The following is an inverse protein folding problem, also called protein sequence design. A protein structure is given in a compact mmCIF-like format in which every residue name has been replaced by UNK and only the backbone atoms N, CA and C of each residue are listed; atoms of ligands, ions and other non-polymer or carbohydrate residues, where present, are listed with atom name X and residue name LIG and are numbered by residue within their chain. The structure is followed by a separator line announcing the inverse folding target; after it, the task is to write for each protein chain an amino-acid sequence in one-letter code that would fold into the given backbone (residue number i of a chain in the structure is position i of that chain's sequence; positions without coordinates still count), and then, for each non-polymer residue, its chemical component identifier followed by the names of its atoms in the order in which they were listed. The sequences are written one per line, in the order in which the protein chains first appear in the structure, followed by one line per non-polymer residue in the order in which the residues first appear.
data_IF_316146626147
#
_entry.id   IF_316146626147
#
_cell.length_a   1.000
_cell.length_b   1.000
_cell.length_c   1.000
_cell.angle_alpha   90.00
_cell.angle_beta   90.00
_cell.angle_gamma   90.00
#
_symmetry.space_group_name_H-M   'P 1'
#
loop_
_entity.id
_entity.type
_entity.pdbx_description
1 polymer ?
#
# COMPACT_ATOMS: atom_id res chain seq x y z
N UNK A 1 -79.30 -20.88 -5.23
CA UNK A 1 -78.31 -20.81 -4.49
C UNK A 1 -77.24 -21.23 -4.82
N UNK A 2 -76.37 -19.85 -4.97
CA UNK A 2 -75.07 -20.45 -5.94
C UNK A 2 -73.83 -19.64 -4.54
N UNK A 3 -73.45 -20.17 -4.40
CA UNK A 3 -71.93 -20.01 -3.11
C UNK A 3 -71.08 -19.60 -4.32
N UNK A 4 -70.28 -18.38 -4.31
CA UNK A 4 -69.38 -17.82 -5.06
C UNK A 4 -67.91 -18.16 -3.97
N UNK A 5 -66.85 -18.99 -4.60
CA UNK A 5 -65.51 -19.36 -3.98
C UNK A 5 -64.74 -17.80 -4.54
N UNK A 6 -64.38 -17.26 -3.37
CA UNK A 6 -63.49 -16.36 -3.62
C UNK A 6 -61.76 -16.92 -3.93
N UNK A 7 -61.15 -17.59 -4.63
CA UNK A 7 -59.89 -17.32 -4.71
C UNK A 7 -58.57 -16.33 -4.27
N UNK A 8 -58.55 -16.14 -3.68
CA UNK A 8 -56.99 -15.38 -2.94
C UNK A 8 -56.12 -16.30 -4.44
N UNK A 9 -55.52 -15.41 -4.85
CA UNK A 9 -54.01 -15.26 -5.27
C UNK A 9 -53.31 -15.14 -4.82
N UNK A 10 -52.21 -15.54 -4.03
CA UNK A 10 -51.54 -14.91 -3.60
C UNK A 10 -50.12 -15.02 -4.45
N UNK A 11 -49.75 -14.17 -4.61
CA UNK A 11 -48.57 -13.36 -5.43
C UNK A 11 -47.12 -13.20 -4.83
N UNK A 12 -46.36 -14.71 -4.77
CA UNK A 12 -45.40 -14.86 -4.04
C UNK A 12 -44.28 -13.64 -5.31
N UNK A 13 -44.33 -12.65 -4.99
CA UNK A 13 -43.00 -12.13 -5.30
C UNK A 13 -41.33 -12.57 -4.91
N UNK A 14 -40.83 -12.96 -5.95
CA UNK A 14 -39.52 -13.98 -5.57
C UNK A 14 -38.43 -12.22 -5.97
N UNK A 15 -38.21 -11.89 -4.93
CA UNK A 15 -36.90 -11.59 -4.53
C UNK A 15 -35.70 -11.99 -5.41
N UNK A 16 -35.49 -12.12 -6.67
CA UNK A 16 -34.16 -12.43 -7.19
C UNK A 16 -33.38 -11.54 -6.51
N UNK A 17 -32.39 -11.48 -5.13
CA UNK A 17 -31.22 -10.76 -4.96
C UNK A 17 -30.32 -11.25 -5.90
N UNK A 18 -29.82 -10.15 -7.21
CA UNK A 18 -28.88 -10.51 -8.19
C UNK A 18 -27.36 -10.06 -7.17
N UNK A 19 -26.86 -11.37 -6.80
CA UNK A 19 -25.46 -10.71 -6.31
C UNK A 19 -24.44 -10.64 -7.20
N UNK A 20 -25.05 -9.60 -7.63
CA UNK A 20 -24.05 -9.19 -9.49
C UNK A 20 -22.95 -8.70 -8.20
N UNK A 21 -21.96 -9.39 -8.28
CA UNK A 21 -20.54 -8.88 -8.64
C UNK A 21 -19.48 -7.71 -7.84
N UNK A 22 -19.06 -8.02 -6.74
CA UNK A 22 -18.34 -6.85 -5.85
C UNK A 22 -17.07 -7.07 -6.46
N UNK A 23 -17.23 -7.89 -7.65
CA UNK A 23 -16.05 -7.69 -7.97
C UNK A 23 -15.67 -6.55 -9.32
N UNK A 24 -16.84 -6.28 -10.17
CA UNK A 24 -17.02 -5.05 -11.48
C UNK A 24 -17.11 -3.74 -10.68
N UNK A 25 -17.34 -3.69 -9.76
CA UNK A 25 -16.84 -2.45 -8.79
C UNK A 25 -15.88 -1.71 -8.63
N UNK A 26 -14.52 -2.68 -8.73
CA UNK A 26 -13.19 -2.66 -8.12
C UNK A 26 -12.45 -1.79 -9.54
N UNK A 27 -13.26 -2.12 -10.73
CA UNK A 27 -12.50 -1.70 -11.65
C UNK A 27 -12.82 -0.04 -12.15
N UNK A 28 -14.78 0.04 -11.90
CA UNK A 28 -15.13 1.62 -12.28
C UNK A 28 -14.40 2.44 -11.33
N UNK A 29 -13.58 2.35 -10.64
CA UNK A 29 -13.83 3.34 -8.90
C UNK A 29 -12.43 4.04 -9.41
N UNK A 30 -11.38 4.73 -10.51
CA UNK A 30 -10.69 4.91 -10.27
C UNK A 30 -11.19 6.43 -11.18
N UNK A 31 -11.95 6.25 -11.32
CA UNK A 31 -12.68 7.77 -12.26
C UNK A 31 -13.37 8.62 -10.97
N UNK A 32 -13.75 8.13 -9.88
CA UNK A 32 -13.92 9.02 -8.98
C UNK A 32 -12.63 9.22 -7.67
N UNK A 33 -12.28 10.66 -8.27
CA UNK A 33 -11.53 11.42 -7.03
C UNK A 33 -11.20 10.81 -5.92
N UNK A 34 -12.28 10.24 -4.53
CA UNK A 34 -12.31 9.87 -3.90
C UNK A 34 -11.71 8.50 -3.59
N UNK A 35 -11.87 7.71 -3.89
CA UNK A 35 -11.10 6.34 -4.05
C UNK A 35 -9.70 6.36 -4.60
N UNK A 36 -8.63 7.06 -5.28
CA UNK A 36 -7.57 7.67 -5.63
C UNK A 36 -6.75 8.23 -4.23
N UNK A 37 -7.40 9.27 -3.94
CA UNK A 37 -7.13 10.15 -2.50
C UNK A 37 -7.00 8.96 -1.30
N UNK A 38 -7.69 8.12 -1.25
CA UNK A 38 -7.93 7.63 0.08
C UNK A 38 -6.60 6.17 -0.54
N UNK A 39 -6.43 5.81 -1.50
CA UNK A 39 -5.54 5.09 -1.84
C UNK A 39 -4.19 5.44 -1.62
N UNK A 40 -3.92 6.86 -1.77
CA UNK A 40 -2.44 7.35 -1.77
C UNK A 40 -2.24 7.80 -0.46
N UNK A 41 -3.53 8.18 0.57
CA UNK A 41 -2.97 8.28 2.33
C UNK A 41 -3.05 7.05 2.36
N UNK A 42 -3.38 5.88 2.41
CA UNK A 42 -3.17 4.69 3.08
C UNK A 42 -1.64 3.85 2.43
N UNK A 43 -1.52 4.19 1.36
CA UNK A 43 -0.33 3.83 0.86
C UNK A 43 0.90 4.66 1.44
N UNK A 44 0.81 5.99 1.13
CA UNK A 44 1.78 6.99 1.75
C UNK A 44 2.14 6.62 3.65
N UNK A 45 1.21 6.37 3.93
CA UNK A 45 1.29 6.21 5.52
C UNK A 45 1.62 5.18 5.95
N UNK A 46 1.59 3.99 5.28
CA UNK A 46 1.85 2.69 5.07
C UNK A 46 3.45 2.74 5.17
N UNK A 47 4.02 3.52 4.53
CA UNK A 47 5.53 3.89 3.74
C UNK A 47 6.12 4.89 4.15
N UNK A 48 5.89 5.26 5.26
CA UNK A 48 6.21 7.05 5.84
C UNK A 48 6.75 7.94 4.68
N UNK A 49 5.53 7.99 3.78
CA UNK A 49 6.01 8.86 2.74
C UNK A 49 5.16 10.25 2.43
N UNK A 50 5.32 11.26 2.78
CA UNK A 50 4.22 12.37 2.37
C UNK A 50 3.57 12.19 1.24
N UNK A 51 1.93 12.17 1.29
CA UNK A 51 1.27 12.40 0.41
C UNK A 51 1.14 13.10 -0.94
N UNK A 52 1.94 14.01 -0.96
CA UNK A 52 2.15 14.83 -1.95
C UNK A 52 3.32 14.68 -2.85
N UNK A 53 4.18 13.53 -1.85
CA UNK A 53 5.39 13.10 -2.74
C UNK A 53 4.53 12.00 -3.33
N UNK A 54 3.55 10.78 -2.97
CA UNK A 54 3.08 10.28 -3.81
C UNK A 54 2.36 10.85 -5.15
N UNK A 55 1.47 11.76 -4.74
CA UNK A 55 1.31 13.02 -6.30
C UNK A 55 1.55 13.26 -7.10
N UNK A 56 2.84 13.75 -6.68
CA UNK A 56 3.48 14.14 -7.50
C UNK A 56 4.33 12.91 -8.61
N UNK A 57 4.65 11.94 -8.06
CA UNK A 57 5.17 10.40 -8.91
C UNK A 57 3.77 10.59 -10.26
N UNK A 58 2.74 10.13 -9.21
CA UNK A 58 1.51 10.17 -10.25
C UNK A 58 1.25 10.63 -10.84
N UNK A 59 1.28 11.87 -10.75
CA UNK A 59 1.38 12.94 -11.79
C UNK A 59 2.05 13.55 -13.27
N UNK A 60 3.42 12.99 -12.27
CA UNK A 60 4.33 12.90 -13.53
C UNK A 60 4.61 11.40 -14.41
N UNK A 61 4.36 10.58 -14.16
CA UNK A 61 4.56 9.17 -14.49
C UNK A 61 3.25 8.94 -15.52
N UNK A 62 1.65 8.60 -14.70
CA UNK A 62 0.83 8.79 -15.69
C UNK A 62 -0.46 10.09 -15.77
N UNK A 63 -0.20 10.77 -14.76
CA UNK A 63 -1.30 11.99 -15.11
C UNK A 63 -2.84 11.38 -14.00
N UNK A 64 -2.46 10.20 -13.30
CA UNK A 64 -3.44 9.94 -12.47
C UNK A 64 -4.14 8.44 -13.47
N UNK A 65 -3.90 7.78 -14.33
CA UNK A 65 -4.40 6.94 -15.01
C UNK A 65 -3.30 5.50 -14.72
N UNK A 66 -4.54 4.59 -14.39
CA UNK A 66 -3.75 3.21 -14.01
C UNK A 66 -3.58 1.86 -14.99
N UNK A 67 -4.10 2.50 -16.29
CA UNK A 67 -4.11 1.48 -17.49
C UNK A 67 -3.04 1.73 -18.63
N UNK A 68 -2.14 2.65 -17.93
CA UNK A 68 -1.08 3.02 -19.24
C UNK A 68 0.02 2.32 -18.74
N UNK A 69 0.87 2.01 -20.10
CA UNK A 69 2.13 1.14 -20.50
C UNK A 69 2.48 1.87 -21.33
N UNK A 70 3.95 2.47 -20.68
CA UNK A 70 5.09 2.94 -21.46
C UNK A 70 6.80 2.27 -21.27
N UNK A 71 7.23 2.06 -22.77
CA UNK A 71 8.07 1.51 -22.42
C UNK A 71 8.77 0.29 -20.99
N UNK A 72 7.93 -0.55 -21.05
CA UNK A 72 8.21 -1.65 -20.07
C UNK A 72 8.10 -0.81 -19.03
N UNK A 73 7.58 0.10 -18.43
CA UNK A 73 6.40 0.42 -17.29
C UNK A 73 5.15 0.51 -17.01
N UNK A 74 4.38 0.22 -15.87
CA UNK A 74 3.11 -0.29 -16.02
C UNK A 74 2.63 0.64 -14.60
N UNK A 75 1.28 1.01 -15.33
CA UNK A 75 0.59 1.66 -14.14
C UNK A 75 0.25 2.67 -13.93
N UNK A 76 -0.50 2.90 -12.67
CA UNK A 76 -0.47 4.70 -12.32
C UNK A 76 1.04 5.19 -11.69
N UNK A 77 1.88 4.61 -11.34
CA UNK A 77 2.92 4.80 -11.13
C UNK A 77 4.26 4.52 -12.13
N UNK A 78 3.91 3.79 -13.56
CA UNK A 78 4.76 3.60 -14.10
C UNK A 78 6.08 2.97 -13.60
N UNK A 79 5.83 1.65 -12.95
CA UNK A 79 6.92 0.64 -12.33
C UNK A 79 7.52 -0.56 -13.11
N UNK A 80 8.47 -0.46 -13.23
CA UNK A 80 8.95 -1.80 -14.09
C UNK A 80 8.94 -2.93 -13.63
N UNK A 81 8.33 -4.10 -14.16
CA UNK A 81 7.86 -5.63 -13.56
C UNK A 81 9.46 -5.40 -12.68
N UNK A 82 10.40 -5.87 -13.17
CA UNK A 82 11.74 -6.52 -12.73
C UNK A 82 11.95 -5.31 -11.05
N UNK A 83 11.59 -4.08 -10.98
CA UNK A 83 11.55 -3.47 -9.96
C UNK A 83 10.41 -3.88 -9.04
N UNK A 84 9.22 -4.09 -9.16
CA UNK A 84 7.86 -4.34 -8.37
C UNK A 84 8.35 -5.74 -7.91
N UNK A 85 9.09 -6.83 -8.67
CA UNK A 85 9.44 -7.94 -8.16
C UNK A 85 10.33 -7.81 -7.08
N UNK A 86 11.63 -7.18 -7.01
CA UNK A 86 12.37 -6.29 -6.34
C UNK A 86 11.73 -5.89 -4.93
N UNK A 87 10.22 -5.49 -4.98
CA UNK A 87 9.86 -4.94 -3.81
C UNK A 87 8.85 -6.05 -3.50
N UNK A 88 9.05 -7.31 -3.99
CA UNK A 88 8.52 -8.34 -3.39
C UNK A 88 7.06 -8.94 -4.45
N UNK A 89 6.69 -8.16 -5.37
CA UNK A 89 5.92 -8.53 -6.13
C UNK A 89 5.67 -9.89 -7.19
N UNK A 90 4.51 -10.77 -6.69
CA UNK A 90 5.01 -12.13 -7.73
C UNK A 90 3.88 -12.42 -8.55
N UNK A 91 3.12 -11.35 -9.00
CA UNK A 91 1.88 -11.30 -10.30
C UNK A 91 2.72 -11.26 -11.65
N UNK A 92 1.58 -10.91 -12.48
CA UNK A 92 1.89 -10.80 -13.99
C UNK A 92 2.33 -9.12 -14.22
N UNK A 93 2.54 -8.63 -15.04
CA UNK A 93 3.02 -7.41 -15.55
C UNK A 93 1.27 -6.80 -15.81
N UNK A 94 0.34 -7.92 -16.30
CA UNK A 94 -0.92 -7.15 -16.51
C UNK A 94 -1.01 -6.89 -15.02
N UNK A 95 -1.13 -7.56 -13.86
CA UNK A 95 -1.86 -7.01 -12.31
C UNK A 95 -0.88 -5.87 -11.91
N UNK A 96 0.38 -5.40 -12.57
CA UNK A 96 0.76 -3.72 -12.06
C UNK A 96 -0.60 -2.72 -12.77
N UNK A 97 -1.13 -2.75 -13.93
CA UNK A 97 -2.36 -2.15 -14.15
C UNK A 97 -3.27 -1.88 -13.04
N UNK A 98 -3.82 -2.76 -12.11
CA UNK A 98 -4.50 -2.80 -11.09
C UNK A 98 -3.18 -1.17 -9.80
N UNK A 99 -4.76 -0.11 -10.15
CA UNK A 99 -4.38 0.73 -8.99
C UNK A 99 -3.63 0.84 -7.89
N UNK A 100 -3.84 -0.72 -6.99
CA UNK A 100 -3.98 -0.62 -5.57
C UNK A 100 -2.64 -1.47 -5.63
N UNK A 101 -2.67 -2.77 -7.08
CA UNK A 101 -1.34 -3.22 -6.39
C UNK A 101 -0.28 -2.86 -6.80
N UNK A 102 -0.60 -1.78 -8.05
CA UNK A 102 0.36 -1.07 -8.15
C UNK A 102 1.37 -0.09 -7.09
N UNK A 103 0.37 0.45 -6.85
CA UNK A 103 0.87 1.29 -5.64
C UNK A 103 1.82 0.87 -4.14
N UNK A 104 0.78 -0.92 -4.17
CA UNK A 104 1.85 -1.36 -2.74
C UNK A 104 2.88 -1.77 -3.33
N UNK A 105 3.96 -1.86 -4.28
CA UNK A 105 4.62 -1.64 -4.76
C UNK A 105 5.73 -0.35 -5.33
N UNK A 106 4.99 -0.04 -5.82
CA UNK A 106 5.46 1.26 -6.48
C UNK A 106 5.66 2.56 -5.18
N UNK A 107 5.02 3.03 -4.52
CA UNK A 107 5.14 3.40 -3.20
C UNK A 107 6.33 2.58 -1.96
N UNK A 108 6.55 1.56 -2.09
CA UNK A 108 7.83 1.15 -1.42
C UNK A 108 8.89 1.67 -2.08
N UNK A 109 8.86 1.10 -3.85
CA UNK A 109 9.93 1.77 -3.97
C UNK A 109 10.50 3.30 -3.94
N UNK A 110 9.46 4.16 -3.90
CA UNK A 110 9.05 5.70 -3.76
C UNK A 110 10.16 6.01 -2.47
N UNK A 111 9.69 5.23 -1.17
CA UNK A 111 10.26 4.97 0.16
C UNK A 111 11.75 5.19 0.01
N UNK A 112 12.00 4.44 -0.91
CA UNK A 112 13.61 3.72 -0.71
C UNK A 112 14.10 5.36 -1.33
N UNK A 113 13.80 5.63 -2.11
CA UNK A 113 14.16 6.82 -2.95
C UNK A 113 14.30 7.88 -1.93
N UNK A 114 13.22 8.18 -1.95
CA UNK A 114 12.66 9.53 -0.47
C UNK A 114 13.84 9.32 0.70
N UNK A 115 13.70 7.95 0.92
CA UNK A 115 15.05 8.20 2.12
C UNK A 115 16.56 8.42 1.54
N UNK A 116 16.81 7.66 0.42
CA UNK A 116 18.30 8.17 0.13
C UNK A 116 18.44 9.78 -0.67
N UNK A 117 17.19 10.09 -0.75
CA UNK A 117 17.21 11.48 -0.99
C UNK A 117 17.06 12.36 0.42
N UNK A 118 17.31 12.06 1.32
CA UNK A 118 17.04 12.92 2.62
C UNK A 118 15.89 13.44 2.79
N UNK A 119 14.94 12.87 2.30
CA UNK A 119 13.52 13.67 2.42
C UNK A 119 13.41 14.78 1.07
N UNK A 120 14.53 15.34 0.43
CA UNK A 120 14.65 16.15 -1.22
C UNK A 120 14.13 16.12 -1.61
N UNK A 121 12.53 16.38 -1.98
CA UNK A 121 11.46 16.27 -2.73
C UNK A 121 12.18 15.99 -4.76
N UNK A 122 12.73 17.35 -4.79
CA UNK A 122 13.74 16.99 -6.02
C UNK A 122 14.22 16.22 -6.41
N UNK A 123 15.39 15.73 -5.45
CA UNK A 123 15.94 14.45 -5.42
C UNK A 123 14.87 13.05 -5.42
N UNK A 124 13.98 13.08 -4.73
CA UNK A 124 13.79 11.77 -4.95
C UNK A 124 12.85 11.79 -5.74
N UNK A 125 12.55 12.42 -6.98
CA UNK A 125 11.92 12.33 -8.46
C UNK A 125 13.13 12.14 -8.92
N UNK A 126 14.03 12.60 -8.89
CA UNK A 126 15.17 11.74 -10.22
C UNK A 126 15.81 10.42 -9.44
N UNK A 127 15.98 9.99 -8.18
CA UNK A 127 15.94 8.69 -7.97
C UNK A 127 15.24 8.14 -8.12
N UNK A 128 14.01 8.38 -8.23
CA UNK A 128 12.34 7.41 -8.67
C UNK A 128 12.86 6.99 -10.00
N UNK A 129 13.00 7.95 -10.80
CA UNK A 129 13.18 8.03 -12.65
C UNK A 129 14.73 6.64 -12.89
N UNK A 130 15.76 7.41 -12.16
CA UNK A 130 16.92 6.67 -12.44
C UNK A 130 16.98 5.49 -11.81
N UNK A 131 16.83 5.17 -10.52
CA UNK A 131 17.45 4.32 -9.59
C UNK A 131 17.79 5.47 -8.70
N UNK A 132 17.78 4.43 -7.30
CA UNK A 132 18.76 5.33 -6.28
C UNK A 132 20.12 4.08 -5.56
N UNK A 133 20.50 3.12 -5.92
CA UNK A 133 21.18 2.07 -5.43
C UNK A 133 22.24 2.60 -4.75
N UNK A 134 22.92 3.06 -6.01
CA UNK A 134 24.38 3.63 -5.54
C UNK A 134 24.18 4.60 -4.61
N UNK A 135 23.03 6.01 -4.61
CA UNK A 135 22.85 6.76 -3.04
C UNK A 135 22.61 5.78 -2.21
N UNK A 136 22.03 5.31 -2.08
CA UNK A 136 21.69 4.10 -0.88
C UNK A 136 22.54 3.85 -0.36
N UNK A 137 23.74 2.91 -1.46
CA UNK A 137 25.16 2.16 -1.11
C UNK A 137 25.86 3.13 -0.26
N UNK A 138 25.82 4.13 -0.54
CA UNK A 138 27.14 5.13 -0.18
C UNK A 138 26.83 5.93 0.87
N UNK A 139 25.27 5.83 1.54
CA UNK A 139 24.92 6.14 2.59
C UNK A 139 24.49 5.04 3.62
N UNK A 140 24.81 3.99 3.13
CA UNK A 140 24.74 2.68 3.93
C UNK A 140 23.73 2.53 4.44
N UNK A 141 22.43 2.48 3.77
CA UNK A 141 20.83 2.27 3.83
C UNK A 141 20.88 1.17 3.07
N UNK A 142 22.01 0.46 2.39
CA UNK A 142 21.57 -0.85 1.99
C UNK A 142 22.82 -2.12 2.85
N UNK A 143 21.74 -3.34 3.13
CA UNK A 143 22.29 -4.21 3.33
C UNK A 143 23.69 -4.80 2.50
N UNK A 144 24.91 -5.00 3.23
CA UNK A 144 25.99 -5.56 2.58
C UNK A 144 25.96 -7.10 2.15
N UNK A 145 25.15 -7.58 2.52
CA UNK A 145 24.89 -9.19 2.56
C UNK A 145 24.08 -9.44 1.29
N UNK A 146 24.00 -9.02 0.67
CA UNK A 146 23.06 -8.60 -0.45
C UNK A 146 23.65 -8.63 -2.18
N UNK A 147 24.60 -9.23 -3.16
CA UNK A 147 24.74 -8.69 -3.88
C UNK A 147 23.81 -7.94 -5.19
N UNK A 148 22.64 -8.57 -4.90
CA UNK A 148 21.34 -8.10 -6.06
C UNK A 148 20.76 -6.79 -5.72
N UNK A 149 21.11 -5.60 -6.48
CA UNK A 149 20.76 -4.41 -6.07
C UNK A 149 18.91 -4.20 -5.67
N UNK A 150 18.26 -5.28 -6.34
CA UNK A 150 17.19 -5.35 -5.91
C UNK A 150 16.56 -6.07 -4.43
N UNK A 151 17.77 -7.72 -4.27
CA UNK A 151 17.12 -7.79 -3.09
C UNK A 151 17.55 -7.19 -2.04
N UNK A 152 18.82 -6.24 -2.13
CA UNK A 152 19.58 -5.34 -1.22
C UNK A 152 18.18 -4.65 -0.55
N UNK A 153 17.61 -4.08 -1.74
CA UNK A 153 16.45 -3.05 -1.25
C UNK A 153 15.49 -3.34 -0.47
N UNK A 154 14.72 -4.77 -0.93
CA UNK A 154 13.98 -5.05 -0.09
C UNK A 154 14.04 -5.44 1.03
N UNK A 155 15.30 -6.19 1.60
CA UNK A 155 15.22 -6.32 2.65
C UNK A 155 15.94 -5.42 3.35
N UNK A 156 16.52 -4.02 2.73
CA UNK A 156 16.41 -2.85 3.48
C UNK A 156 15.22 -2.08 4.23
N UNK A 157 14.07 -2.50 3.46
CA UNK A 157 13.15 -1.87 3.76
C UNK A 157 12.09 -2.95 4.66
N UNK A 158 12.44 -4.52 4.40
CA UNK A 158 11.69 -4.63 6.15
C UNK A 158 12.38 -4.66 7.12
N UNK A 159 13.49 -4.49 7.23
CA UNK A 159 14.32 -4.41 8.39
C UNK A 159 13.96 -2.90 9.26
N UNK A 160 13.58 -2.00 8.43
CA UNK A 160 13.47 -0.47 8.65
C UNK A 160 11.94 0.05 9.13
N UNK A 161 11.26 -1.27 8.70
CA UNK A 161 9.81 -2.17 9.46
C UNK A 161 9.94 -2.65 10.58
N UNK A 162 10.79 -3.54 10.44
CA UNK A 162 10.77 -4.59 12.36
C UNK A 162 11.90 -3.83 13.29
N UNK A 163 12.21 -2.52 12.83
CA UNK A 163 13.35 -1.93 13.92
C UNK A 163 12.02 -0.67 14.52
N UNK A 164 11.24 0.22 13.45
CA UNK A 164 10.45 0.97 13.83
C UNK A 164 9.09 0.16 14.88
N UNK A 165 8.56 -0.72 14.15
CA UNK A 165 7.80 -2.02 15.23
C UNK A 165 8.54 -2.23 16.68
N UNK A 166 10.18 -2.29 16.75
CA UNK A 166 10.16 -3.00 17.61
C UNK A 166 10.52 -2.17 18.76
N UNK A 167 10.69 -0.38 17.96
CA UNK A 167 10.96 0.72 19.29
C UNK A 167 9.84 1.41 19.69
N UNK A 168 8.39 0.68 19.19
CA UNK A 168 7.07 1.15 19.11
C UNK A 168 6.79 0.17 20.74
N UNK A 169 6.96 -0.88 20.17
CA UNK A 169 6.90 -1.85 21.48
C UNK A 169 7.62 -1.98 22.44
N UNK A 170 8.55 -1.45 22.82
CA UNK A 170 10.03 -0.85 23.31
C UNK A 170 9.53 0.46 24.43
N UNK A 171 8.64 1.51 23.76
CA UNK A 171 8.47 2.50 24.17
C UNK A 171 6.73 2.41 24.83
N UNK A 172 6.09 1.93 24.57
CA UNK A 172 4.82 1.08 25.08
C UNK A 172 5.44 0.42 26.38
N UNK A 173 6.12 -0.03 26.49
CA UNK A 173 6.47 -1.48 27.37
C UNK A 173 7.29 -0.40 28.61
N UNK A 174 7.96 0.76 28.22
CA UNK A 174 8.71 1.39 29.61
C UNK A 174 7.27 2.57 29.91
N UNK A 175 5.78 2.67 29.30
CA UNK A 175 5.17 3.81 29.79
C UNK A 175 3.88 2.84 30.58
N UNK A 176 4.01 1.42 30.45
CA UNK A 176 2.96 0.60 31.48
C UNK A 176 3.69 0.94 32.73
N UNK A 177 2.50 1.54 33.68
CA UNK A 177 2.39 1.67 35.42
C UNK A 177 2.97 0.55 35.79
N UNK A 178 3.63 0.55 36.81
CA UNK A 178 3.88 -0.40 38.10
C UNK A 178 2.91 -0.40 39.22
N UNK A 179 2.41 -1.69 38.82
CA UNK A 179 1.28 -2.47 39.34
C UNK A 179 1.69 -2.32 40.36
N UNK A 180 1.89 -1.26 41.95
CA UNK A 180 1.59 -1.44 43.39
C UNK A 180 1.67 -2.95 43.78
N UNK A 181 2.62 -3.52 44.36
CA UNK A 181 2.88 -4.86 45.23
C UNK A 181 1.36 -5.10 46.19
N UNK A 182 1.07 -6.12 46.61
CA UNK A 182 0.41 -6.55 48.03
C UNK A 182 0.79 -5.80 48.85
N UNK A 183 0.64 -5.35 49.69
CA UNK A 183 0.46 -4.99 51.26
C UNK A 183 0.31 -5.92 51.98
N UNK A 184 1.67 -6.59 52.55
CA UNK A 184 1.31 -7.36 53.81
C UNK A 184 0.56 -6.72 54.92
N UNK A 185 -0.63 -7.12 55.42
CA UNK A 185 -1.07 -7.09 56.26
C UNK A 185 -0.74 -7.82 57.66
N UNK A 186 0.07 -7.33 58.41
CA UNK A 186 0.40 -8.40 59.93
C UNK A 186 -0.66 -7.70 60.60
N UNK A 187 -1.34 -8.87 60.99
CA UNK A 187 -2.14 -8.95 62.27
C UNK A 187 -1.19 -9.40 63.57
N UNK A 188 -1.67 -8.57 64.45
CA UNK A 188 -1.49 -8.60 65.71
C UNK A 188 -2.25 -8.27 66.54
#
# INVERSE_FOLDING_TARGET
MIRKIFLASILVALVSASAASAKDQRVAGLDANGNLDSLISRHAAANNVPEEMVRRIIKRESGGRAHVISKGNYGIMQIRLGTARGMGYRGTAAGLLDADTNMTYAVKYLAGAYRAAGGNAGQTVRYYAAGYYYAAKRKGLLDKSNDNPLDAFANAMTRTETKAETRTASALALSAPESAGPGSMNFK
#
